data_IF_805358106247
#
_entry.id   IF_805358106247
#
_cell.length_a   1.000
_cell.length_b   1.000
_cell.length_c   1.000
_cell.angle_alpha   90.00
_cell.angle_beta   90.00
_cell.angle_gamma   90.00
#
_symmetry.space_group_name_H-M   'P 1'
#
loop_
_entity.id
_entity.type
_entity.pdbx_description
1 polymer ?
#
# COMPACT_ATOMS: atom_id res chain seq x y z
N UNK A 1 -7.64 -3.39 -7.45
CA UNK A 1 -6.84 -4.15 -6.69
C UNK A 1 -6.89 -3.13 -5.59
N UNK A 2 -6.83 -3.90 -4.53
CA UNK A 2 -7.10 -2.59 -3.17
C UNK A 2 -6.02 -3.16 -2.13
N UNK A 3 -5.18 -2.93 -1.50
CA UNK A 3 -4.37 -3.03 -0.42
C UNK A 3 -5.41 -3.59 1.12
N UNK A 4 -4.90 -4.17 1.77
CA UNK A 4 -5.58 -4.45 3.05
C UNK A 4 -6.39 -3.65 3.66
N UNK A 5 -5.74 -2.77 3.94
CA UNK A 5 -6.14 -1.50 4.93
C UNK A 5 -6.93 -0.39 4.38
N UNK A 6 -6.87 -0.29 3.31
CA UNK A 6 -8.47 0.03 2.62
C UNK A 6 -9.41 -0.65 2.35
N UNK A 7 -9.32 -1.61 2.52
CA UNK A 7 -10.73 -2.57 2.42
C UNK A 7 -11.53 -2.27 3.92
N UNK A 8 -12.55 -2.44 3.74
CA UNK A 8 -13.95 -2.04 4.83
C UNK A 8 -13.00 -1.00 5.62
N UNK A 9 -13.37 -0.63 6.95
CA UNK A 9 -12.78 0.20 7.82
C UNK A 9 -11.87 0.73 8.47
N UNK A 10 -11.05 -0.21 7.97
CA UNK A 10 -9.56 -0.73 8.95
C UNK A 10 -8.66 0.89 8.56
N UNK A 11 -9.09 1.49 7.38
CA UNK A 11 -8.22 2.82 7.32
C UNK A 11 -8.32 3.30 8.36
N UNK A 12 -9.50 3.45 9.31
CA UNK A 12 -9.56 4.69 10.07
C UNK A 12 -8.97 4.18 11.49
N UNK A 13 -8.59 3.30 11.80
CA UNK A 13 -7.87 2.61 12.70
C UNK A 13 -6.21 2.25 12.94
N UNK A 14 -6.02 2.70 11.18
CA UNK A 14 -4.60 2.44 11.20
C UNK A 14 -3.50 2.42 11.74
N UNK A 15 -3.43 3.73 11.69
CA UNK A 15 -2.17 4.50 12.96
C UNK A 15 -2.04 3.85 14.65
N UNK A 16 -3.92 3.44 14.83
CA UNK A 16 -3.83 3.15 16.49
C UNK A 16 -3.04 1.06 16.55
N UNK A 17 -3.98 0.66 14.90
CA UNK A 17 -3.54 -0.91 14.75
C UNK A 17 -2.10 -0.73 15.10
N UNK A 18 -1.30 -0.08 13.98
CA UNK A 18 0.16 0.09 13.78
C UNK A 18 0.80 0.40 15.08
N UNK A 19 0.34 1.23 15.88
CA UNK A 19 0.79 1.52 17.51
C UNK A 19 0.91 0.48 18.02
N UNK A 20 -0.55 0.01 18.28
CA UNK A 20 -0.56 -1.31 19.13
C UNK A 20 -0.09 -2.50 18.86
N UNK A 21 -0.08 -3.05 17.59
CA UNK A 21 1.29 -3.96 17.27
C UNK A 21 2.55 -4.03 17.42
N UNK A 22 2.93 -3.33 17.36
CA UNK A 22 3.96 -2.39 17.40
C UNK A 22 4.63 -2.32 19.16
N UNK A 23 3.72 -2.05 20.33
CA UNK A 23 3.42 -1.85 21.69
C UNK A 23 3.53 -3.34 22.45
N UNK A 24 2.53 -3.77 21.52
CA UNK A 24 2.70 -5.75 22.24
C UNK A 24 3.77 -6.05 21.59
N UNK A 25 4.36 -6.02 21.05
CA UNK A 25 5.66 -7.04 20.68
C UNK A 25 6.91 -6.14 20.58
N UNK A 26 7.68 -5.46 21.30
CA UNK A 26 8.46 -4.34 21.28
C UNK A 26 9.64 -4.71 20.54
N UNK A 27 10.62 -6.56 20.75
CA UNK A 27 11.33 -6.70 20.35
C UNK A 27 11.50 -7.00 19.25
N UNK A 28 10.41 -7.55 18.55
CA UNK A 28 10.18 -7.79 17.55
C UNK A 28 10.63 -6.73 16.27
N UNK A 29 10.62 -5.71 16.80
CA UNK A 29 10.81 -4.12 15.49
C UNK A 29 11.78 -3.68 16.18
N UNK A 30 12.62 -3.89 17.16
CA UNK A 30 13.59 -3.23 17.44
C UNK A 30 14.53 -3.26 16.49
N UNK A 31 14.21 -4.44 15.42
CA UNK A 31 16.23 -4.25 14.72
C UNK A 31 15.19 -4.37 13.20
N UNK A 32 14.55 -3.65 13.03
CA UNK A 32 13.86 -2.73 12.25
C UNK A 32 14.45 -1.54 11.72
N UNK A 33 15.15 -1.27 10.18
CA UNK A 33 15.85 0.08 9.97
C UNK A 33 15.11 0.87 9.58
N UNK A 34 13.92 0.62 9.45
CA UNK A 34 12.66 1.52 8.37
C UNK A 34 11.74 1.59 7.98
N UNK A 35 11.12 2.20 8.61
CA UNK A 35 9.36 1.94 8.19
C UNK A 35 8.84 1.68 7.61
N UNK A 36 9.58 0.99 5.89
CA UNK A 36 9.14 -0.25 5.80
C UNK A 36 9.37 -1.22 5.65
N UNK A 37 10.57 -1.95 6.73
CA UNK A 37 10.74 -3.00 7.27
C UNK A 37 9.29 -3.15 7.78
N UNK A 38 9.18 -2.16 8.70
CA UNK A 38 7.97 -2.56 9.79
C UNK A 38 6.93 -2.45 9.11
N UNK A 39 6.21 -2.12 8.50
CA UNK A 39 5.39 -2.31 7.86
C UNK A 39 5.29 -4.20 7.28
N UNK A 40 6.53 -4.28 6.25
CA UNK A 40 6.61 -5.47 5.65
C UNK A 40 6.37 -6.76 6.55
N UNK A 41 7.16 -6.44 8.22
CA UNK A 41 7.14 -7.32 9.27
C UNK A 41 5.38 -7.42 10.00
N UNK A 42 4.33 -6.43 9.68
CA UNK A 42 2.94 -6.14 10.51
C UNK A 42 2.49 -7.00 9.62
N UNK A 43 2.70 -7.01 8.03
CA UNK A 43 2.26 -7.79 6.95
C UNK A 43 2.28 -8.78 7.36
N UNK A 44 3.67 -9.44 7.52
CA UNK A 44 3.75 -10.87 8.07
C UNK A 44 2.91 -11.60 9.36
N UNK A 45 2.73 -10.50 10.23
CA UNK A 45 2.01 -10.57 11.01
C UNK A 45 0.65 -10.73 11.08
N UNK A 46 0.07 -10.61 9.68
CA UNK A 46 -1.21 -10.12 9.79
C UNK A 46 -2.23 -9.11 9.45
N UNK A 47 -1.52 -8.11 10.04
CA UNK A 47 -1.90 -6.29 9.99
C UNK A 47 -1.98 -6.38 8.62
N UNK A 48 -3.10 -5.44 8.26
CA UNK A 48 -3.73 -5.22 7.10
C UNK A 48 -2.75 -3.87 6.93
N UNK A 49 -1.67 -4.02 6.18
CA UNK A 49 -1.01 -2.77 5.47
C UNK A 49 -1.31 -2.07 4.33
N UNK A 50 -0.52 -0.34 4.01
CA UNK A 50 -1.00 -0.43 2.54
C UNK A 50 0.19 -1.21 1.90
N UNK A 51 1.16 -1.44 1.94
CA UNK A 51 1.20 -2.37 1.01
C UNK A 51 0.81 -3.59 0.31
N UNK A 52 0.82 -3.37 -0.91
CA UNK A 52 0.37 -4.30 -2.07
C UNK A 52 1.75 -5.19 -2.79
N UNK A 53 1.78 -6.63 -2.56
CA UNK A 53 3.09 -7.71 -2.81
C UNK A 53 2.37 -7.30 -4.35
N UNK A 54 3.57 -7.34 -4.64
CA UNK A 54 3.61 -7.23 -6.52
C UNK A 54 4.95 -8.13 -7.08
N UNK A 55 4.88 -9.19 -8.00
CA UNK A 55 5.94 -9.98 -8.44
C UNK A 55 6.20 -9.50 -9.77
N UNK A 56 7.69 -9.48 -9.80
CA UNK A 56 8.32 -9.36 -11.00
C UNK A 56 8.58 -10.48 -11.79
N UNK A 57 8.45 -11.49 -11.37
CA UNK A 57 8.45 -12.87 -11.87
C UNK A 57 6.70 -13.20 -12.39
N UNK A 58 6.68 -13.37 -13.65
CA UNK A 58 5.63 -13.53 -14.24
C UNK A 58 5.00 -15.23 -14.35
N UNK A 59 5.89 -16.13 -13.99
CA UNK A 59 5.47 -17.18 -13.90
C UNK A 59 4.87 -17.60 -12.49
N UNK A 60 5.42 -16.74 -11.40
CA UNK A 60 5.00 -16.83 -9.80
C UNK A 60 3.35 -15.72 -10.08
N UNK A 61 3.33 -14.80 -10.51
CA UNK A 61 1.67 -14.43 -11.24
C UNK A 61 0.96 -15.21 -11.73
N UNK A 62 1.36 -16.07 -12.73
CA UNK A 62 0.58 -17.11 -13.09
C UNK A 62 0.36 -18.13 -12.35
N UNK A 63 1.15 -18.65 -11.49
CA UNK A 63 1.00 -20.11 -10.23
C UNK A 63 -0.54 -19.54 -9.49
N UNK A 64 -0.51 -18.01 -8.97
CA UNK A 64 -1.47 -17.44 -8.13
C UNK A 64 -2.66 -17.67 -8.63
N UNK A 65 -2.92 -16.70 -9.93
CA UNK A 65 -4.16 -16.81 -10.76
C UNK A 65 -4.65 -18.01 -11.31
N UNK A 66 -3.46 -19.27 -11.31
CA UNK A 66 -4.15 -20.49 -11.79
C UNK A 66 -5.14 -21.42 -10.17
N UNK A 67 -4.71 -20.72 -9.25
CA UNK A 67 -4.94 -20.96 -7.93
C UNK A 67 -6.39 -21.62 -8.18
N UNK A 68 -7.23 -22.36 -6.96
CA UNK A 68 -8.30 -22.29 -6.58
C UNK A 68 -8.81 -21.10 -5.88
N UNK A 69 -9.23 -20.29 -6.46
CA UNK A 69 -9.85 -19.19 -5.21
C UNK A 69 -11.38 -19.10 -4.76
N UNK A 70 -11.84 -19.48 -3.65
CA UNK A 70 -13.31 -18.82 -3.60
C UNK A 70 -13.69 -18.05 -2.52
N UNK A 71 -14.10 -17.15 -2.57
CA UNK A 71 -15.02 -16.17 -1.86
C UNK A 71 -15.83 -16.35 -0.84
N UNK A 72 -16.51 -16.35 0.03
CA UNK A 72 -16.86 -16.35 1.02
C UNK A 72 -18.26 -14.95 0.88
N UNK A 73 -19.41 -15.41 0.29
CA UNK A 73 -20.43 -14.15 0.11
C UNK A 73 -21.91 -14.56 1.08
N UNK A 74 -21.72 -13.49 2.24
CA UNK A 74 -22.76 -13.92 2.91
C UNK A 74 -23.99 -12.77 2.01
N UNK A 75 -24.77 -13.38 2.50
CA UNK A 75 -26.46 -13.19 1.34
C UNK A 75 -27.17 -12.69 2.89
N UNK A 76 -28.11 -11.99 2.59
CA UNK A 76 -29.04 -11.08 3.26
C UNK A 76 -29.83 -12.30 4.41
N UNK A 77 -29.91 -13.28 4.50
CA UNK A 77 -30.64 -14.24 4.92
C UNK A 77 -29.72 -14.76 6.23
N UNK A 78 -28.54 -14.02 6.42
CA UNK A 78 -27.66 -14.79 7.09
C UNK A 78 -26.65 -15.89 7.03
N UNK A 79 -27.28 -16.62 5.67
CA UNK A 79 -26.17 -17.86 5.22
C UNK A 79 -25.61 -17.57 3.93
N UNK A 80 -24.20 -18.01 4.19
CA UNK A 80 -23.24 -17.66 2.85
C UNK A 80 -22.72 -19.01 2.06
N UNK A 81 -22.27 -18.46 0.82
CA UNK A 81 -22.00 -19.35 -0.30
C UNK A 81 -20.73 -18.90 -0.42
N UNK A 82 -19.38 -20.20 -0.91
CA UNK A 82 -18.38 -19.91 -1.09
C UNK A 82 -18.79 -20.19 -2.89
N UNK A 83 -18.16 -18.47 -3.44
CA UNK A 83 -18.24 -18.70 -5.42
C UNK A 83 -17.13 -18.48 -5.67
N UNK A 84 -16.43 -19.58 -6.26
CA UNK A 84 -15.32 -19.83 -7.42
C UNK A 84 -14.90 -17.87 -8.02
N UNK A 85 -13.72 -17.32 -7.56
CA UNK A 85 -13.40 -16.61 -8.33
C UNK A 85 -12.46 -16.66 -9.38
N UNK A 86 -12.10 -16.08 -10.70
CA UNK A 86 -11.10 -16.02 -11.24
C UNK A 86 -10.01 -15.52 -11.10
N UNK A 87 -8.79 -16.05 -11.62
CA UNK A 87 -7.65 -15.56 -11.18
C UNK A 87 -7.87 -14.12 -12.50
N UNK A 88 -7.02 -13.30 -11.92
CA UNK A 88 -6.57 -11.66 -13.11
C UNK A 88 -5.00 -11.67 -12.41
N UNK A 89 -4.31 -11.74 -14.14
CA UNK A 89 -2.84 -10.87 -14.08
C UNK A 89 -2.79 -9.65 -14.87
N UNK A 90 -2.51 -8.92 -14.27
CA UNK A 90 -2.30 -7.46 -14.85
C UNK A 90 -1.07 -6.94 -14.35
N UNK A 91 -0.19 -6.23 -15.30
CA UNK A 91 1.34 -5.84 -15.17
C UNK A 91 1.90 -4.39 -15.43
N UNK A 92 2.71 -4.23 -15.42
CA UNK A 92 2.75 -2.40 -15.88
C UNK A 92 4.13 -2.47 -15.45
N UNK A 93 4.94 -1.68 -16.60
CA UNK A 93 6.02 -1.32 -16.61
C UNK A 93 6.74 -0.05 -16.20
N UNK A 94 6.80 0.21 -14.86
CA UNK A 94 7.50 0.90 -14.04
C UNK A 94 8.48 1.13 -13.65
N UNK A 95 9.24 2.82 -13.30
CA UNK A 95 10.86 2.51 -12.50
C UNK A 95 10.48 2.02 -11.01
N UNK A 96 11.63 0.67 -10.72
CA UNK A 96 11.83 0.66 -9.71
C UNK A 96 11.82 1.37 -8.21
N UNK A 97 11.59 2.13 -7.47
CA UNK A 97 11.79 2.71 -6.99
C UNK A 97 13.02 2.61 -5.41
N UNK A 98 14.27 2.95 -4.98
CA UNK A 98 14.72 2.70 -4.01
C UNK A 98 14.05 3.04 -2.29
N UNK A 99 14.10 2.21 -1.55
CA UNK A 99 13.53 2.64 -0.54
C UNK A 99 14.25 4.35 0.37
N UNK A 100 15.43 4.69 -0.19
CA UNK A 100 16.35 5.96 -0.15
C UNK A 100 15.40 6.99 -0.88
N UNK A 101 14.72 6.97 -1.68
CA UNK A 101 14.02 7.96 -2.68
C UNK A 101 13.42 8.22 -1.63
N UNK A 102 12.62 9.65 -1.76
CA UNK A 102 12.26 10.82 -0.79
C UNK A 102 10.75 10.14 -0.78
N UNK A 103 10.25 10.16 -1.99
CA UNK A 103 8.92 10.12 -2.46
C UNK A 103 8.54 8.29 -1.38
N UNK A 104 9.32 7.56 -1.59
CA UNK A 104 9.05 5.87 -0.92
C UNK A 104 9.20 6.21 0.05
N UNK A 105 10.04 7.41 1.30
CA UNK A 105 10.53 7.33 2.54
C UNK A 105 9.03 8.15 3.01
N UNK A 106 8.55 9.27 2.68
CA UNK A 106 7.12 9.67 2.78
C UNK A 106 6.10 8.60 2.54
N UNK A 107 5.87 7.95 1.74
CA UNK A 107 4.82 7.00 1.91
C UNK A 107 5.06 6.01 2.94
N UNK A 108 5.91 5.72 2.64
CA UNK A 108 5.82 4.51 4.39
C UNK A 108 5.84 4.97 5.61
N UNK A 109 5.98 6.43 5.85
CA UNK A 109 5.75 7.53 7.27
C UNK A 109 4.06 7.39 7.21
N UNK A 110 3.86 7.62 6.06
CA UNK A 110 1.91 8.14 6.59
C UNK A 110 1.31 7.07 7.42
N UNK A 111 1.40 5.88 7.00
CA UNK A 111 0.51 4.97 8.14
C UNK A 111 0.80 5.26 9.61
N UNK A 112 2.09 5.77 9.80
CA UNK A 112 2.49 6.20 11.02
C UNK A 112 2.38 7.21 11.66
N UNK A 113 1.30 8.23 10.63
CA UNK A 113 0.87 9.81 11.21
C UNK A 113 -0.36 9.68 11.66
N UNK A 114 -0.59 9.86 12.45
CA UNK A 114 -2.17 10.65 13.24
C UNK A 114 -2.70 11.27 12.15
N UNK A 115 -3.74 11.43 11.53
CA UNK A 115 -4.18 12.40 11.11
C UNK A 115 -5.47 13.21 11.53
N UNK A 116 -5.36 13.79 12.25
CA UNK A 116 -6.23 14.72 13.07
C UNK A 116 -7.18 15.69 12.54
N UNK A 117 -8.18 15.77 12.66
CA UNK A 117 -9.22 16.53 11.75
C UNK A 117 -8.97 17.69 11.04
N UNK A 118 -7.79 18.58 11.98
CA UNK A 118 -7.65 19.81 11.74
C UNK A 118 -5.77 19.89 10.88
N UNK A 119 -5.84 18.49 10.32
CA UNK A 119 -4.47 18.64 9.87
C UNK A 119 -4.58 19.27 8.51
N UNK A 120 -3.30 19.96 8.24
CA UNK A 120 -3.64 20.81 7.30
C UNK A 120 -1.85 20.08 6.34
N UNK A 121 -1.44 20.53 5.20
CA UNK A 121 -0.74 20.09 3.90
C UNK A 121 0.85 20.44 4.88
N UNK A 122 0.51 21.76 5.31
CA UNK A 122 2.05 22.24 6.27
C UNK A 122 2.57 21.80 7.45
N UNK A 123 1.42 21.54 8.30
CA UNK A 123 1.04 20.23 9.57
C UNK A 123 1.45 19.04 9.28
N UNK A 124 1.38 18.24 7.84
CA UNK A 124 1.54 17.27 7.35
C UNK A 124 3.15 16.75 7.85
N UNK A 125 3.84 18.22 6.74
CA UNK A 125 5.49 17.94 6.47
C UNK A 125 5.90 18.22 7.59
N UNK A 126 5.52 19.35 7.93
CA UNK A 126 6.00 19.26 9.72
C UNK A 126 6.40 18.34 10.56
N UNK A 127 5.42 17.23 11.06
CA UNK A 127 5.08 16.13 11.18
C UNK A 127 6.10 14.82 10.78
N UNK A 128 6.70 14.74 9.56
CA UNK A 128 7.18 14.64 8.44
C UNK A 128 8.98 14.90 8.92
N UNK A 129 8.89 16.20 8.78
CA UNK A 129 10.60 16.92 9.49
C UNK A 129 10.86 16.92 10.62
N UNK A 130 9.67 16.67 12.14
CA UNK A 130 9.96 16.38 13.39
C UNK A 130 10.23 15.03 13.15
N UNK A 131 9.66 13.74 12.73
CA UNK A 131 9.91 12.39 12.89
C UNK A 131 10.92 12.34 11.86
N UNK A 132 11.90 13.01 11.31
CA UNK A 132 13.49 12.61 10.85
C UNK A 132 13.11 12.12 9.32
N UNK A 133 11.88 12.19 9.01
CA UNK A 133 11.89 11.43 7.57
C UNK A 133 12.87 12.49 6.41
N UNK A 134 12.72 13.62 6.59
CA UNK A 134 12.76 14.73 5.78
C UNK A 134 13.97 15.19 6.15
N UNK A 135 14.72 15.43 6.06
CA UNK A 135 15.36 16.81 6.13
C UNK A 135 15.45 18.16 5.74
N UNK A 136 16.13 19.06 6.48
CA UNK A 136 16.06 20.38 6.32
C UNK A 136 15.85 21.48 4.94
N UNK A 137 16.77 20.55 3.96
CA UNK A 137 16.82 21.32 2.10
C UNK A 137 15.58 20.56 1.71
N UNK A 138 15.37 19.13 2.01
CA UNK A 138 14.15 18.50 1.45
C UNK A 138 12.74 19.37 1.91
N UNK A 139 12.65 19.62 2.86
CA UNK A 139 11.39 20.50 3.74
C UNK A 139 11.19 21.50 2.95
N UNK A 140 12.60 22.41 2.48
CA UNK A 140 12.66 23.82 1.94
C UNK A 140 12.05 23.24 0.33
N UNK A 141 12.74 22.28 -0.51
CA UNK A 141 12.22 22.32 -2.04
C UNK A 141 10.96 21.90 -1.99
N UNK A 142 10.10 20.85 -0.95
CA UNK A 142 8.37 20.87 -0.48
C UNK A 142 7.76 22.19 -0.78
N UNK A 143 8.14 22.66 0.67
CA UNK A 143 7.80 24.11 0.29
C UNK A 143 7.26 24.78 -0.52
N UNK A 144 8.39 25.03 -1.69
CA UNK A 144 8.13 25.68 -2.75
C UNK A 144 7.16 25.76 -3.63
N UNK A 145 7.03 26.69 -4.43
CA UNK A 145 5.79 27.03 -5.49
C UNK A 145 4.23 26.35 -4.78
N UNK A 146 4.26 27.02 -3.20
CA UNK A 146 2.77 26.76 -2.58
C UNK A 146 2.41 25.61 -2.02
N UNK A 147 3.55 24.52 -1.84
CA UNK A 147 3.76 22.95 -1.25
C UNK A 147 3.33 21.98 -2.86
N UNK A 148 3.30 22.81 -4.19
CA UNK A 148 2.64 21.79 -5.34
C UNK A 148 3.53 20.43 -5.23
N UNK A 149 5.06 20.71 -5.31
CA UNK A 149 5.61 19.03 -5.38
C UNK A 149 5.13 18.75 -4.71
N UNK A 150 5.37 19.16 -2.99
CA UNK A 150 4.91 17.80 -1.81
C UNK A 150 2.73 17.24 -1.84
N UNK A 151 2.18 18.15 -2.41
CA UNK A 151 1.07 17.64 -2.63
C UNK A 151 0.73 16.46 -3.77
N UNK A 152 2.23 16.51 -4.82
CA UNK A 152 2.07 15.83 -5.89
C UNK A 152 3.23 14.00 -5.61
N UNK A 153 4.06 14.32 -4.75
CA UNK A 153 4.33 13.42 -3.98
C UNK A 153 3.62 12.43 -3.02
N UNK A 154 2.96 13.27 -1.79
CA UNK A 154 1.68 12.16 -1.29
C UNK A 154 -0.04 11.97 -2.13
N UNK A 155 0.43 12.07 -2.75
CA UNK A 155 -0.70 12.22 -4.02
C UNK A 155 -0.48 10.19 -5.10
N UNK A 156 1.20 10.43 -5.17
CA UNK A 156 1.63 9.46 -6.08
C UNK A 156 1.62 8.04 -5.26
N UNK A 157 1.63 6.74 -6.32
CA UNK A 157 2.07 5.69 -5.71
C UNK A 157 3.52 5.39 -5.92
N UNK A 158 4.31 4.59 -5.20
CA UNK A 158 5.60 4.66 -5.44
C UNK A 158 6.01 2.63 -5.68
N UNK A 159 6.52 2.08 -6.87
CA UNK A 159 6.42 1.05 -6.96
C UNK A 159 8.31 1.04 -6.53
N UNK A 160 8.53 0.05 -5.69
CA UNK A 160 9.88 -0.41 -4.51
C UNK A 160 9.90 -1.79 -4.79
N UNK A 161 11.22 -1.74 -5.12
CA UNK A 161 11.76 -3.10 -5.06
C UNK A 161 12.39 -3.66 -3.96
N UNK A 162 12.27 -4.97 -3.63
CA UNK A 162 12.79 -4.89 -2.40
C UNK A 162 14.06 -5.16 -2.04
N UNK A 163 14.92 -4.68 -1.67
CA UNK A 163 16.17 -5.76 -1.73
C UNK A 163 16.13 -6.81 -0.98
N UNK A 164 16.14 -7.89 -1.06
CA UNK A 164 16.45 -8.74 -0.82
C UNK A 164 16.66 -9.73 0.97
N UNK A 165 16.23 -9.02 1.35
CA UNK A 165 15.97 -9.21 3.26
C UNK A 165 15.50 -10.46 3.42
N UNK A 166 14.28 -10.88 2.71
CA UNK A 166 13.73 -11.98 3.46
C UNK A 166 13.37 -13.28 2.51
N UNK A 167 13.89 -14.53 2.79
CA UNK A 167 13.82 -15.89 1.90
C UNK A 167 12.40 -15.77 0.97
N UNK A 168 11.26 -15.32 1.59
CA UNK A 168 10.08 -15.10 1.12
C UNK A 168 10.12 -14.19 -0.26
N UNK A 169 10.66 -13.06 -0.23
CA UNK A 169 10.76 -11.98 -1.15
C UNK A 169 11.95 -12.28 -2.19
N UNK A 170 13.07 -12.68 -1.59
CA UNK A 170 13.88 -13.71 -2.59
C UNK A 170 13.46 -14.65 -3.58
N UNK A 171 12.71 -15.50 -3.02
CA UNK A 171 12.28 -16.95 -4.08
C UNK A 171 10.77 -16.40 -5.06
N UNK A 172 10.19 -15.19 -4.62
CA UNK A 172 9.23 -14.70 -5.07
C UNK A 172 9.80 -13.87 -6.16
N UNK A 173 10.71 -13.27 -6.23
CA UNK A 173 11.33 -11.65 -6.46
C UNK A 173 9.95 -10.63 -6.39
N UNK A 174 9.59 -11.01 -5.08
CA UNK A 174 8.94 -9.74 -4.58
C UNK A 174 9.27 -7.95 -4.81
N UNK A 175 8.12 -7.49 -5.03
CA UNK A 175 8.58 -6.08 -4.94
C UNK A 175 6.75 -5.60 -4.37
N UNK A 176 6.99 -4.13 -4.39
CA UNK A 176 5.64 -3.81 -3.48
C UNK A 176 5.10 -2.44 -4.28
N UNK A 177 3.98 -2.28 -4.10
CA UNK A 177 3.39 -0.88 -4.39
C UNK A 177 2.96 -0.72 -3.12
N UNK A 178 3.55 0.89 -2.99
CA UNK A 178 3.05 2.16 -1.91
C UNK A 178 2.30 2.99 -2.39
N UNK A 179 1.25 2.76 -1.60
CA UNK A 179 0.10 4.09 -2.14
C UNK A 179 -0.06 4.80 -0.99
N UNK A 180 0.32 6.11 -1.73
CA UNK A 180 0.21 7.29 -0.17
C UNK A 180 -1.41 7.81 -0.18
N UNK A 181 -2.46 7.43 -1.02
CA UNK A 181 -3.95 7.36 -1.20
C UNK A 181 -4.42 9.03 0.03
N UNK A 182 -3.75 10.45 -0.46
CA UNK A 182 -4.10 11.10 0.65
C UNK A 182 -4.81 12.19 -0.50
N UNK A 183 -6.20 12.05 0.07
CA UNK A 183 -7.03 13.09 -0.37
C UNK A 183 -6.66 14.26 0.11
N UNK A 184 -6.81 15.77 -0.32
CA UNK A 184 -6.93 16.96 -0.17
C UNK A 184 -8.05 17.67 -0.20
N UNK A 185 -8.66 18.23 0.68
CA UNK A 185 -9.47 18.66 0.72
C UNK A 185 -9.41 20.37 0.48
N UNK A 186 -10.01 20.83 -0.71
CA UNK A 186 -9.94 22.34 -1.18
C UNK A 186 -11.10 22.88 -0.21
N UNK A 187 -9.86 23.47 0.70
CA UNK A 187 -10.43 25.34 0.86
C UNK A 187 -10.09 26.21 0.81
N UNK A 188 -11.04 27.58 0.85
CA UNK A 188 -10.56 28.63 -0.30
C UNK A 188 -8.72 29.34 0.80
N UNK A 189 -8.01 28.96 -0.17
CA UNK A 189 -6.32 29.23 0.78
C UNK A 189 -5.21 29.44 -0.22
N UNK A 190 -4.08 29.02 0.80
CA UNK A 190 -2.58 28.67 -0.01
C UNK A 190 -2.65 26.95 -0.03
N UNK A 191 -2.07 26.33 -0.54
CA UNK A 191 -2.02 24.77 -0.68
C UNK A 191 -1.38 24.02 0.76
N UNK A 192 -0.82 24.90 1.39
CA UNK A 192 -0.48 24.78 3.07
C UNK A 192 -1.06 24.82 3.96
N UNK A 193 -2.72 25.45 3.80
CA UNK A 193 -3.70 25.44 4.79
C UNK A 193 -4.46 24.25 4.49
N UNK A 194 -4.70 23.34 3.21
CA UNK A 194 -5.55 23.01 2.91
C UNK A 194 -5.43 21.67 3.63
N UNK A 195 -6.69 20.52 4.30
CA UNK A 195 -6.83 19.90 5.06
C UNK A 195 -6.53 18.00 4.20
N UNK A 196 -5.50 17.55 5.05
CA UNK A 196 -5.44 16.29 4.51
C UNK A 196 -6.29 15.18 5.15
N UNK A 197 -6.52 14.31 4.23
CA UNK A 197 -6.70 12.98 4.72
C UNK A 197 -6.81 11.86 4.31
N UNK A 198 -6.35 11.04 4.88
CA UNK A 198 -6.21 9.44 4.68
C UNK A 198 -7.42 8.94 3.92
N UNK A 199 -7.08 8.66 2.35
CA UNK A 199 -8.29 8.05 1.59
C UNK A 199 -7.71 6.64 1.00
N UNK A 200 -9.18 6.34 0.64
CA UNK A 200 -9.10 4.64 -0.34
C UNK A 200 -8.57 5.20 -1.54
N UNK A 201 -7.92 3.89 -2.21
CA UNK A 201 -8.17 3.96 -3.52
C UNK A 201 -7.75 2.41 -4.04
N UNK A 202 -8.58 2.44 -5.00
CA UNK A 202 -7.89 0.62 -6.33
C UNK A 202 -6.71 1.48 -7.22
N UNK A 203 -6.10 0.60 -7.43
CA UNK A 203 -4.55 0.58 -7.82
C UNK A 203 -5.35 -0.20 -9.13
N UNK A 204 -6.04 -0.91 -9.69
CA UNK A 204 -6.35 -0.94 -10.73
C UNK A 204 -6.18 -0.43 -12.46
N UNK A 205 -6.08 1.17 -11.90
CA UNK A 205 -5.30 2.24 -12.33
C UNK A 205 -3.83 1.92 -12.81
N UNK A 206 -3.12 2.02 -12.11
CA UNK A 206 -1.77 1.47 -11.61
C UNK A 206 -1.09 0.62 -12.47
N UNK A 207 -1.94 0.03 -12.82
CA UNK A 207 -1.54 -1.57 -14.34
C UNK A 207 -2.13 -0.94 -15.44
N UNK A 208 -1.58 -1.71 -16.65
CA UNK A 208 -1.84 -1.72 -17.66
C UNK A 208 -3.75 -1.99 -18.33
N UNK A 209 -4.49 -1.49 -19.00
CA UNK A 209 -5.59 -2.03 -18.97
C UNK A 209 -5.72 -3.46 -19.78
N UNK A 210 -4.77 -3.76 -20.28
CA UNK A 210 -4.76 -5.20 -21.33
C UNK A 210 -4.24 -6.58 -19.88
N UNK A 211 -5.21 -7.36 -19.58
CA UNK A 211 -5.09 -8.34 -18.59
C UNK A 211 -5.26 -9.38 -18.83
N UNK A 212 -4.66 -10.06 -18.16
CA UNK A 212 -5.11 -12.16 -18.52
C UNK A 212 -5.62 -12.71 -17.42
N UNK A 213 -7.18 -13.38 -17.86
CA UNK A 213 -7.63 -13.72 -16.91
C UNK A 213 -8.02 -15.34 -16.74
N UNK A 214 -7.88 -15.89 -15.92
CA UNK A 214 -7.77 -17.45 -15.76
C UNK A 214 -9.09 -18.19 -15.13
N UNK A 215 -9.98 -18.75 -15.62
CA UNK A 215 -11.35 -18.82 -15.60
C UNK A 215 -11.39 -20.16 -14.45
N UNK A 216 -11.92 -20.22 -13.92
CA UNK A 216 -11.82 -21.25 -12.76
C UNK A 216 -13.11 -22.70 -13.45
N UNK A 217 -13.93 -22.03 -14.29
CA UNK A 217 -14.22 -22.92 -14.80
C UNK A 217 -14.34 -24.19 -15.74
N UNK A 218 -12.98 -24.09 -16.01
CA UNK A 218 -12.66 -24.88 -17.29
C UNK A 218 -11.43 -25.82 -17.02
N UNK A 219 -11.51 -26.04 -15.74
CA UNK A 219 -10.65 -27.53 -15.29
C UNK A 219 -11.71 -28.74 -15.33
N UNK A 220 -12.50 -28.82 -16.13
CA UNK A 220 -13.00 -29.95 -16.32
C UNK A 220 -12.69 -30.60 -17.70
N UNK A 221 -10.72 -31.24 -17.86
CA UNK A 221 -10.60 -31.75 -18.69
C UNK A 221 -11.17 -33.04 -18.16
N UNK A 222 -11.87 -33.54 -19.56
CA UNK A 222 -12.51 -34.94 -19.09
C UNK A 222 -12.02 -35.87 -19.77
N UNK A 223 -11.00 -36.53 -18.84
CA UNK A 223 -9.81 -37.72 -19.21
C UNK A 223 -10.96 -39.01 -19.01
N UNK A 224 -11.55 -38.94 -20.53
CA UNK A 224 -12.63 -39.87 -21.16
C UNK A 224 -11.44 -40.57 -21.87
N UNK A 225 -10.78 -41.86 -20.98
CA UNK A 225 -10.25 -43.02 -21.94
C UNK A 225 -11.36 -44.14 -22.12
#
# INVERSE_FOLDING_TARGET
MCPNVFRNDALKYEFDAIETAIRQRPYDFRECASDFEILTKLQHYGLGTRLLDVTLNPLVALYFASEKCEEYVQGKDGRGKYIPRDGKIAYQYSYGHKLTELEVRIACALPFIDFAEDLAVDGLLEKLYKNGIINVDEENSLKENDYKRFIQVIQSNSFVVSAHSNERLTRQSGAFIIPTAIKIIKDSGSNGSLLVRKARCDLDDAFEKIHLLFHQRRKKLSAKN
#
